data_IF_708221787284
#
_entry.id   IF_708221787284
#
_cell.length_a   1.000
_cell.length_b   1.000
_cell.length_c   1.000
_cell.angle_alpha   90.00
_cell.angle_beta   90.00
_cell.angle_gamma   90.00
#
_symmetry.space_group_name_H-M   'P 1'
#
loop_
_entity.id
_entity.type
_entity.pdbx_description
1 polymer ?
#
# COMPACT_ATOMS: atom_id res chain seq x y z
N UNK A 1 -19.69 -90.48 -5.03
CA UNK A 1 -19.84 -89.00 -4.57
C UNK A 1 -17.97 -88.72 -4.59
N UNK A 2 -17.94 -87.81 -4.90
CA UNK A 2 -16.15 -87.34 -4.36
C UNK A 2 -16.33 -86.08 -4.23
N UNK A 3 -16.13 -85.31 -3.18
CA UNK A 3 -15.95 -84.08 -2.63
C UNK A 3 -14.76 -83.23 -2.51
N UNK A 4 -14.73 -82.61 -3.72
CA UNK A 4 -13.58 -81.89 -3.88
C UNK A 4 -13.18 -81.07 -2.61
N UNK A 5 -12.35 -81.12 -1.64
CA UNK A 5 -12.28 -79.93 -0.75
C UNK A 5 -10.94 -78.93 -1.01
N UNK A 6 -11.64 -77.66 -1.44
CA UNK A 6 -10.50 -76.22 -1.64
C UNK A 6 -9.64 -76.37 -0.54
N UNK A 7 -8.55 -76.28 -1.18
CA UNK A 7 -7.43 -75.80 -0.14
C UNK A 7 -7.72 -74.55 0.10
N UNK A 8 -7.49 -74.11 1.29
CA UNK A 8 -7.55 -72.85 1.15
C UNK A 8 -5.82 -72.38 1.23
N UNK A 9 -5.55 -71.64 0.53
CA UNK A 9 -3.91 -71.58 0.32
C UNK A 9 -3.46 -70.17 1.63
N UNK A 10 -3.22 -70.62 2.83
CA UNK A 10 -2.92 -69.60 3.63
C UNK A 10 -1.47 -68.71 3.25
N UNK A 11 -2.30 -67.70 3.09
CA UNK A 11 -1.47 -66.46 2.77
C UNK A 11 -0.14 -65.86 3.82
N UNK A 12 1.07 -65.87 3.23
CA UNK A 12 1.88 -65.49 4.22
C UNK A 12 1.57 -63.96 4.82
N UNK A 13 1.16 -64.05 5.87
CA UNK A 13 1.36 -63.10 6.97
C UNK A 13 2.20 -61.66 6.84
N UNK A 14 3.98 -62.41 6.83
CA UNK A 14 4.24 -60.99 6.24
C UNK A 14 4.81 -60.38 4.85
N UNK A 15 4.12 -61.30 4.15
CA UNK A 15 3.76 -60.43 2.80
C UNK A 15 2.76 -59.64 2.55
N UNK A 16 1.52 -59.44 3.69
CA UNK A 16 0.60 -58.65 3.78
C UNK A 16 1.15 -57.64 4.79
N UNK A 17 2.38 -57.55 5.32
CA UNK A 17 2.67 -56.60 6.49
C UNK A 17 3.83 -55.73 5.67
N UNK A 18 4.53 -55.96 4.47
CA UNK A 18 5.36 -55.38 3.71
C UNK A 18 4.31 -54.26 2.44
N UNK A 19 2.99 -55.28 1.81
CA UNK A 19 2.55 -54.21 1.38
C UNK A 19 1.63 -53.25 2.13
N UNK A 20 1.31 -53.17 3.24
CA UNK A 20 0.64 -52.15 3.73
C UNK A 20 1.83 -51.13 4.34
N UNK A 21 2.66 -51.60 5.07
CA UNK A 21 4.05 -50.69 4.97
C UNK A 21 4.35 -50.06 3.73
N UNK A 22 4.23 -50.69 2.50
CA UNK A 22 4.41 -50.01 1.40
C UNK A 22 3.29 -48.95 0.95
N UNK A 23 2.01 -49.28 1.30
CA UNK A 23 0.99 -48.17 0.93
C UNK A 23 1.08 -46.96 2.01
N UNK A 24 1.82 -47.27 2.77
CA UNK A 24 2.11 -45.94 4.17
C UNK A 24 2.89 -45.30 3.50
N UNK A 25 3.90 -45.81 3.60
CA UNK A 25 5.13 -45.17 2.56
C UNK A 25 5.06 -44.24 1.41
N UNK A 26 3.92 -44.76 0.53
CA UNK A 26 3.76 -44.00 -0.91
C UNK A 26 2.63 -42.86 -0.29
N UNK A 27 1.67 -42.76 0.60
CA UNK A 27 0.60 -42.06 1.05
C UNK A 27 1.40 -40.90 2.00
N UNK A 28 2.33 -41.20 2.86
CA UNK A 28 3.71 -40.43 3.15
C UNK A 28 4.02 -39.77 2.24
N UNK A 29 4.73 -39.77 1.08
CA UNK A 29 5.21 -39.17 -0.23
C UNK A 29 4.08 -38.20 -0.68
N UNK A 30 3.28 -38.76 -1.12
CA UNK A 30 1.92 -37.99 -1.47
C UNK A 30 1.70 -36.68 -0.30
N UNK A 31 1.26 -37.21 0.76
CA UNK A 31 1.01 -36.18 1.90
C UNK A 31 2.06 -34.90 1.58
N UNK A 32 3.54 -35.20 1.54
CA UNK A 32 4.90 -34.31 1.75
C UNK A 32 4.79 -33.36 0.27
N UNK A 33 4.16 -34.10 -0.94
CA UNK A 33 3.55 -33.61 -2.55
C UNK A 33 3.39 -32.22 -2.12
N UNK A 34 1.89 -32.75 -1.55
CA UNK A 34 0.88 -32.06 -1.62
C UNK A 34 1.00 -31.01 -0.66
N UNK A 35 1.76 -30.46 0.71
CA UNK A 35 2.53 -29.69 1.23
C UNK A 35 3.19 -28.40 0.92
N UNK A 36 3.99 -29.54 -0.02
CA UNK A 36 5.08 -28.89 -0.94
C UNK A 36 4.69 -28.22 -2.11
N UNK A 37 3.71 -28.43 -2.57
CA UNK A 37 2.75 -27.95 -3.82
C UNK A 37 2.07 -26.52 -3.03
N UNK A 38 1.07 -26.74 -1.87
CA UNK A 38 0.78 -25.50 -1.22
C UNK A 38 1.56 -24.49 -0.93
N UNK A 39 3.06 -24.95 -0.71
CA UNK A 39 3.83 -23.83 0.03
C UNK A 39 4.59 -23.10 -1.59
N UNK A 40 4.92 -23.82 -2.86
CA UNK A 40 4.79 -23.65 -3.81
C UNK A 40 4.06 -22.56 -4.10
N UNK A 41 2.93 -22.50 -4.16
CA UNK A 41 1.50 -21.44 -4.66
C UNK A 41 1.77 -20.53 -3.97
N UNK A 42 1.84 -20.38 -2.59
CA UNK A 42 1.65 -19.50 -1.97
C UNK A 42 3.08 -18.07 -2.23
N UNK A 43 4.57 -18.80 -1.91
CA UNK A 43 5.61 -18.18 -2.40
C UNK A 43 5.13 -17.51 -3.87
N UNK A 44 4.37 -18.66 -5.17
CA UNK A 44 3.97 -17.84 -6.44
C UNK A 44 3.41 -16.05 -6.02
N UNK A 45 2.77 -16.14 -5.30
CA UNK A 45 1.73 -15.37 -5.38
C UNK A 45 2.32 -14.05 -4.65
N UNK A 46 3.03 -14.34 -3.39
CA UNK A 46 3.94 -13.09 -2.98
C UNK A 46 5.11 -12.97 -4.13
N UNK A 47 5.44 -13.50 -4.84
CA UNK A 47 6.62 -13.04 -5.81
C UNK A 47 5.59 -12.33 -7.02
N UNK A 48 4.58 -12.65 -7.41
CA UNK A 48 3.59 -11.76 -8.43
C UNK A 48 3.37 -10.54 -7.48
N UNK A 49 3.09 -10.04 -6.59
CA UNK A 49 2.91 -9.05 -5.66
C UNK A 49 4.28 -7.90 -5.68
N UNK A 50 5.41 -8.69 -5.65
CA UNK A 50 6.40 -7.76 -5.46
C UNK A 50 6.85 -7.39 -6.68
N UNK A 51 6.88 -8.34 -8.11
CA UNK A 51 6.28 -7.37 -9.27
C UNK A 51 5.84 -6.49 -10.16
N UNK A 52 4.46 -6.60 -9.28
CA UNK A 52 3.94 -5.89 -9.67
C UNK A 52 4.04 -4.22 -8.71
N UNK A 53 4.38 -4.25 -7.43
CA UNK A 53 5.16 -2.78 -6.26
C UNK A 53 6.22 -2.62 -7.45
N UNK A 54 6.98 -3.59 -8.01
CA UNK A 54 8.59 -2.49 -8.13
C UNK A 54 8.30 -2.26 -9.42
N UNK A 55 6.97 -2.95 -10.47
CA UNK A 55 6.81 -2.28 -11.66
C UNK A 55 6.11 -0.89 -11.52
N UNK A 56 5.00 -0.42 -10.37
CA UNK A 56 4.66 0.75 -9.66
C UNK A 56 5.53 1.86 -9.35
N UNK A 57 6.43 1.19 -8.82
CA UNK A 57 7.84 2.25 -8.52
C UNK A 57 8.59 2.18 -9.62
N UNK A 58 9.21 1.19 -10.50
CA UNK A 58 9.31 1.65 -11.83
C UNK A 58 8.67 3.28 -12.23
N UNK A 59 7.38 2.73 -12.88
CA UNK A 59 6.31 3.81 -13.27
C UNK A 59 6.52 5.14 -12.60
N UNK A 60 6.45 5.70 -11.37
CA UNK A 60 5.97 6.34 -10.05
C UNK A 60 7.56 7.28 -10.80
N UNK A 61 8.79 6.31 -11.27
CA UNK A 61 9.94 7.01 -10.82
C UNK A 61 10.25 7.57 -12.16
N UNK A 62 9.75 7.05 -13.48
CA UNK A 62 9.64 7.28 -14.82
C UNK A 62 8.78 8.83 -15.02
N UNK A 63 7.69 8.53 -13.79
CA UNK A 63 7.05 9.74 -14.11
C UNK A 63 7.78 11.13 -13.37
N UNK A 64 8.33 10.93 -12.30
CA UNK A 64 8.87 12.13 -11.52
C UNK A 64 10.28 12.20 -12.01
N UNK A 65 10.49 11.09 -13.55
CA UNK A 65 11.68 11.90 -14.24
C UNK A 65 11.53 12.42 -15.10
N UNK A 66 10.28 12.23 -15.50
CA UNK A 66 9.41 13.03 -16.79
C UNK A 66 9.18 14.43 -15.68
N UNK A 67 8.53 14.74 -14.88
CA UNK A 67 8.14 15.66 -14.26
C UNK A 67 9.60 16.77 -14.06
N UNK A 68 10.37 16.29 -13.43
CA UNK A 68 11.49 16.85 -13.42
C UNK A 68 12.50 17.43 -14.54
N UNK A 69 12.68 16.60 -15.39
CA UNK A 69 13.11 17.06 -16.55
C UNK A 69 12.46 18.31 -17.28
N UNK A 70 10.89 18.31 -17.61
CA UNK A 70 9.98 19.30 -17.56
C UNK A 70 10.04 20.11 -16.72
N UNK A 71 10.38 20.36 -15.56
CA UNK A 71 11.17 21.32 -14.55
C UNK A 71 12.15 21.97 -15.20
N UNK A 72 13.47 21.10 -15.00
CA UNK A 72 14.34 21.59 -15.66
C UNK A 72 14.27 22.37 -17.03
N UNK A 73 13.85 21.93 -17.90
CA UNK A 73 13.38 22.38 -19.29
C UNK A 73 12.99 24.07 -19.44
N UNK A 74 12.15 23.76 -18.49
CA UNK A 74 11.28 25.04 -18.07
C UNK A 74 12.26 25.98 -16.97
N UNK A 75 12.91 25.50 -16.31
CA UNK A 75 14.40 26.49 -15.31
C UNK A 75 15.24 26.94 -16.49
N UNK A 76 15.60 26.66 -17.89
CA UNK A 76 16.07 27.12 -18.21
C UNK A 76 15.18 28.34 -19.20
N UNK A 77 14.25 28.69 -18.71
CA UNK A 77 13.02 29.50 -19.88
C UNK A 77 13.47 30.72 -19.09
N UNK A 78 13.99 32.06 -19.35
CA UNK A 78 13.77 33.26 -18.36
C UNK A 78 12.65 33.68 -18.04
N UNK A 79 11.42 33.51 -18.43
CA UNK A 79 10.06 33.45 -18.62
C UNK A 79 9.71 32.93 -16.77
N UNK A 80 9.78 31.41 -16.89
CA UNK A 80 9.93 30.93 -15.56
C UNK A 80 11.06 31.32 -14.43
N UNK A 81 12.02 31.94 -15.14
CA UNK A 81 12.95 32.22 -13.78
C UNK A 81 12.46 33.71 -13.45
N UNK A 82 11.75 34.85 -14.31
CA UNK A 82 10.95 36.04 -13.52
C UNK A 82 10.01 35.47 -12.97
N UNK A 83 9.17 34.55 -13.47
CA UNK A 83 7.69 34.43 -12.69
C UNK A 83 8.38 34.13 -11.11
N UNK A 84 9.25 32.57 -11.01
CA UNK A 84 9.63 32.75 -9.65
C UNK A 84 10.28 34.00 -8.79
N UNK A 85 11.16 34.30 -9.66
CA UNK A 85 11.87 35.49 -9.19
C UNK A 85 10.64 37.09 -8.41
N UNK A 86 9.89 36.92 -9.22
CA UNK A 86 8.80 37.63 -8.62
C UNK A 86 7.85 37.08 -7.55
N UNK A 87 7.09 35.66 -7.66
CA UNK A 87 6.38 35.44 -6.76
C UNK A 87 6.55 34.74 -5.83
N UNK A 88 7.93 33.67 -5.91
CA UNK A 88 8.46 33.38 -4.17
C UNK A 88 9.42 34.22 -3.89
N UNK A 89 10.42 35.33 -4.48
CA UNK A 89 11.74 35.62 -3.93
C UNK A 89 11.31 36.84 -3.82
N UNK A 90 10.06 37.68 -4.53
CA UNK A 90 9.40 39.64 -4.57
C UNK A 90 10.63 39.87 -5.04
N UNK A 91 11.73 39.63 -5.49
CA UNK A 91 12.52 39.96 -6.49
C UNK A 91 11.53 41.18 -8.10
N UNK A 92 12.16 42.22 -7.98
CA UNK A 92 12.33 43.08 -9.18
C UNK A 92 13.19 43.78 -9.79
N UNK A 93 13.17 43.77 -11.39
CA UNK A 93 13.63 44.17 -12.06
C UNK A 93 14.30 45.69 -12.20
N UNK A 94 15.17 45.62 -12.47
CA UNK A 94 16.41 47.06 -12.57
C UNK A 94 15.48 48.19 -13.21
N UNK A 95 14.89 48.81 -12.60
CA UNK A 95 13.71 50.11 -13.10
C UNK A 95 12.51 50.42 -12.96
N UNK A 96 11.65 48.79 -11.93
CA UNK A 96 10.64 49.16 -11.49
C UNK A 96 10.48 49.49 -9.79
N UNK A 97 9.40 49.94 -9.63
CA UNK A 97 8.92 50.86 -8.28
C UNK A 97 8.37 49.93 -7.55
N UNK A 98 9.00 49.91 -6.51
CA UNK A 98 7.60 49.28 -5.33
C UNK A 98 6.76 50.54 -4.83
N UNK A 99 5.54 49.83 -5.06
CA UNK A 99 4.09 50.46 -4.50
C UNK A 99 3.57 49.74 -3.39
N UNK A 100 4.19 50.65 -1.91
CA UNK A 100 3.59 49.68 -0.70
C UNK A 100 2.45 50.60 -0.28
N UNK A 101 1.47 49.91 -0.53
CA UNK A 101 -0.20 50.47 0.15
C UNK A 101 0.32 50.41 1.76
N UNK A 102 0.19 51.53 2.12
CA UNK A 102 0.18 51.77 3.27
C UNK A 102 -1.23 51.77 3.92
N UNK A 103 -1.84 50.84 4.11
CA UNK A 103 -3.31 50.09 4.98
C UNK A 103 -3.17 51.42 5.92
N UNK A 104 -4.17 52.04 5.86
CA UNK A 104 -4.67 52.87 7.31
C UNK A 104 -4.73 52.27 8.66
N UNK A 105 -4.22 52.27 9.36
CA UNK A 105 -4.48 51.43 10.34
C UNK A 105 -5.89 51.90 11.24
N UNK A 106 -6.40 50.66 10.62
CA UNK A 106 -8.51 51.33 11.46
C UNK A 106 -8.34 50.48 12.32
N UNK A 107 -8.79 51.79 13.24
CA UNK A 107 -9.04 51.43 14.62
C UNK A 107 -10.15 50.78 14.77
N UNK A 108 -10.69 49.95 13.80
CA UNK A 108 -11.65 49.17 14.22
C UNK A 108 -11.80 48.01 15.31
N UNK A 109 -12.21 47.47 16.63
CA UNK A 109 -11.64 46.22 17.40
C UNK A 109 -12.62 45.72 16.39
N UNK A 110 -11.35 44.77 15.78
CA UNK A 110 -11.66 43.07 15.14
C UNK A 110 -12.39 42.55 15.83
N UNK A 111 -13.99 42.61 16.09
CA UNK A 111 -14.96 42.07 16.62
C UNK A 111 -14.85 40.58 15.83
N UNK A 112 -13.71 39.73 16.58
CA UNK A 112 -13.32 38.54 16.37
C UNK A 112 -14.81 37.72 16.64
N UNK A 113 -14.86 37.12 15.44
CA UNK A 113 -15.96 36.29 15.04
C UNK A 113 -15.62 35.02 15.46
N UNK A 114 -13.93 34.58 14.64
CA UNK A 114 -13.31 33.53 15.39
C UNK A 114 -13.68 33.01 16.50
N UNK A 115 -13.44 33.91 17.83
CA UNK A 115 -13.58 33.01 19.37
C UNK A 115 -15.68 32.62 19.72
N UNK A 116 -16.32 33.06 18.84
CA UNK A 116 -17.81 32.97 18.47
C UNK A 116 -17.73 31.30 18.01
N UNK A 117 -17.19 31.13 16.59
CA UNK A 117 -17.31 29.79 15.83
C UNK A 117 -16.39 28.26 16.85
N UNK A 118 -15.55 28.80 17.04
CA UNK A 118 -14.75 28.20 17.95
C UNK A 118 -15.53 27.59 18.97
N UNK A 119 -16.14 28.28 19.55
CA UNK A 119 -17.02 27.99 21.18
C UNK A 119 -18.00 27.32 21.00
N UNK A 120 -19.12 27.56 19.58
CA UNK A 120 -19.76 26.92 19.19
C UNK A 120 -19.60 25.45 18.86
N UNK A 121 -18.33 25.00 18.32
CA UNK A 121 -18.04 24.00 17.68
C UNK A 121 -17.34 23.23 18.32
N UNK A 122 -16.73 23.78 20.20
CA UNK A 122 -16.48 23.40 20.79
C UNK A 122 -17.54 22.66 22.03
N UNK A 123 -18.58 23.35 22.00
CA UNK A 123 -19.61 23.00 22.67
C UNK A 123 -20.85 21.86 21.89
N UNK A 124 -20.30 21.82 20.43
CA UNK A 124 -21.18 20.77 19.71
C UNK A 124 -20.32 18.88 20.17
N UNK A 125 -18.89 19.36 19.94
CA UNK A 125 -18.14 18.25 20.02
C UNK A 125 -18.23 17.86 21.95
N UNK A 126 -18.64 18.37 22.71
CA UNK A 126 -18.60 17.94 23.78
C UNK A 126 -19.53 17.43 24.63
N UNK A 127 -20.58 18.07 23.90
CA UNK A 127 -22.40 17.40 24.08
C UNK A 127 -22.07 16.08 23.09
N UNK A 128 -21.79 15.80 22.35
CA UNK A 128 -21.84 14.75 21.59
C UNK A 128 -20.82 13.29 22.31
N UNK A 129 -19.76 13.88 23.14
CA UNK A 129 -19.02 13.00 24.23
C UNK A 129 -19.35 12.78 24.82
N UNK A 130 -20.17 13.69 25.93
CA UNK A 130 -21.06 13.32 26.88
C UNK A 130 -22.17 12.00 26.83
N UNK A 131 -22.96 12.05 25.17
CA UNK A 131 -23.79 10.93 25.01
C UNK A 131 -23.66 9.78 24.06
N UNK A 132 -21.89 9.73 24.31
CA UNK A 132 -21.71 8.45 23.87
C UNK A 132 -20.93 7.62 25.00
N UNK A 133 -20.41 8.39 25.73
CA UNK A 133 -19.85 7.84 27.29
C UNK A 133 -21.18 7.21 28.81
N UNK A 134 -22.22 7.63 28.39
CA UNK A 134 -23.40 7.60 29.05
C UNK A 134 -24.31 6.64 29.05
#
# INVERSE_FOLDING_TARGET
MISSFSRKQKRDPKKYILIIILGIFILFIVVVLAVADIKIYQKKQNYLSQVEDLKNKIQELEDKKSSLQQNIESSNNEDYIEKIAREELDLQKPGENVVSFIKPIDNQPKHDENDNILQLWLAGVSNFWNSLFK
#
